data_IF_683811030623
#
_entry.id   IF_683811030623
#
_cell.length_a   1.000
_cell.length_b   1.000
_cell.length_c   1.000
_cell.angle_alpha   90.00
_cell.angle_beta   90.00
_cell.angle_gamma   90.00
#
_symmetry.space_group_name_H-M   'P 1'
#
loop_
_entity.id
_entity.type
_entity.pdbx_description
1 polymer ?
#
# COMPACT_ATOMS: atom_id res chain seq x y z
N UNK A 1 16.41 -6.82 1.28
CA UNK A 1 16.49 -6.98 1.10
C UNK A 1 16.09 -6.13 1.60
N UNK A 2 15.66 -5.89 1.43
CA UNK A 2 15.04 -5.08 1.93
C UNK A 2 14.03 -4.41 1.22
N UNK A 3 13.53 -4.50 1.87
CA UNK A 3 12.18 -4.56 1.13
C UNK A 3 12.15 -2.89 0.34
N UNK A 4 13.03 -2.07 1.05
CA UNK A 4 13.53 -0.51 0.11
C UNK A 4 11.78 0.23 0.39
N UNK A 5 10.84 -0.07 1.01
CA UNK A 5 9.78 0.70 1.39
C UNK A 5 10.01 1.60 2.77
N UNK A 6 9.64 2.81 2.36
CA UNK A 6 9.37 3.99 3.28
C UNK A 6 8.40 4.54 4.18
N UNK A 7 8.45 5.21 5.25
CA UNK A 7 7.13 5.05 5.97
C UNK A 7 6.56 6.04 5.21
N UNK A 8 6.31 6.90 4.25
CA UNK A 8 5.77 7.28 2.97
C UNK A 8 4.82 6.33 2.47
N UNK A 9 5.64 5.55 1.80
CA UNK A 9 4.83 3.89 1.14
C UNK A 9 4.27 3.37 1.92
N UNK A 10 4.46 2.75 3.19
CA UNK A 10 3.49 2.67 3.84
C UNK A 10 2.26 3.01 4.22
N UNK A 11 2.55 4.47 4.33
CA UNK A 11 1.43 5.52 4.65
C UNK A 11 0.52 5.25 3.39
N UNK A 12 1.07 5.33 2.35
CA UNK A 12 0.07 5.17 1.44
C UNK A 12 -0.91 4.03 0.86
N UNK A 13 -0.11 2.94 1.39
CA UNK A 13 -0.69 1.46 1.22
C UNK A 13 -1.74 1.79 2.85
N UNK A 14 -1.71 1.89 3.73
CA UNK A 14 -2.93 1.81 4.50
C UNK A 14 -3.74 3.14 3.94
N UNK A 15 -3.79 3.92 3.48
CA UNK A 15 -4.75 5.08 2.52
C UNK A 15 -5.20 4.03 1.51
N UNK A 16 -4.58 3.58 0.58
CA UNK A 16 -5.14 2.77 -0.29
C UNK A 16 -6.43 1.38 0.34
N UNK A 17 -5.49 0.68 1.48
CA UNK A 17 -6.58 -0.44 2.01
C UNK A 17 -7.65 0.02 3.20
N UNK A 18 -7.75 1.76 3.56
CA UNK A 18 -8.56 1.83 3.96
C UNK A 18 -9.17 2.31 2.82
N UNK A 19 -9.41 2.31 1.68
CA UNK A 19 -10.61 2.87 0.71
C UNK A 19 -10.97 1.57 -0.08
N UNK A 20 -10.35 0.56 -0.09
CA UNK A 20 -10.59 -0.54 -0.41
C UNK A 20 -11.58 -1.25 0.97
N UNK A 21 -11.34 -1.19 2.01
CA UNK A 21 -12.25 -1.73 3.33
C UNK A 21 -13.33 -0.97 3.32
N UNK A 22 -13.40 0.34 2.95
CA UNK A 22 -14.19 1.50 3.25
C UNK A 22 -15.11 1.40 1.34
N UNK A 23 -14.89 0.76 0.81
CA UNK A 23 -15.70 0.61 -0.43
C UNK A 23 -15.59 1.71 -0.83
N UNK A 24 -14.53 2.77 -0.94
CA UNK A 24 -14.66 4.27 -1.48
C UNK A 24 -13.46 4.26 -2.67
N UNK A 25 -13.45 5.42 -3.10
CA UNK A 25 -12.27 5.58 -4.21
C UNK A 25 -11.06 5.93 -3.61
N UNK A 26 -10.13 5.44 -4.59
CA UNK A 26 -8.70 5.43 -3.70
C UNK A 26 -8.24 6.85 -3.89
N UNK A 27 -7.65 7.43 -2.68
CA UNK A 27 -6.72 8.62 -2.79
C UNK A 27 -6.16 8.76 -4.20
N UNK A 28 -6.01 10.22 -4.79
CA UNK A 28 -4.78 10.16 -5.59
C UNK A 28 -3.57 10.17 -5.60
N UNK A 29 -2.75 9.05 -5.96
CA UNK A 29 -1.37 8.74 -5.35
C UNK A 29 -0.09 9.50 -6.32
N UNK A 30 0.94 9.78 -5.53
CA UNK A 30 1.97 10.46 -7.03
C UNK A 30 2.20 9.02 -7.78
N UNK A 31 2.98 9.70 -8.48
CA UNK A 31 3.45 8.37 -9.75
C UNK A 31 4.25 7.57 -9.46
N UNK A 32 5.45 8.36 -8.99
CA UNK A 32 6.58 7.51 -8.12
C UNK A 32 6.28 6.33 -7.03
N UNK A 33 5.39 6.49 -6.15
CA UNK A 33 4.85 6.05 -5.54
C UNK A 33 4.36 4.57 -5.84
N UNK A 34 3.04 5.15 -6.78
CA UNK A 34 2.49 4.15 -7.55
C UNK A 34 3.53 3.42 -8.54
N UNK A 35 4.37 3.47 -9.11
CA UNK A 35 5.07 2.72 -9.69
C UNK A 35 6.28 2.25 -8.91
N UNK A 36 6.48 2.50 -7.52
CA UNK A 36 7.40 1.63 -7.03
C UNK A 36 6.02 0.60 -6.32
N UNK A 37 5.22 1.11 -5.98
CA UNK A 37 4.09 -0.08 -5.21
C UNK A 37 3.28 -1.34 -6.41
N UNK A 38 3.81 -0.35 -7.48
CA UNK A 38 3.09 -1.47 -8.86
C UNK A 38 4.34 -2.66 -8.99
N UNK A 39 5.37 -2.09 -8.91
CA UNK A 39 6.62 -2.90 -9.20
C UNK A 39 6.63 -3.70 -8.19
N UNK A 40 6.40 -3.37 -6.55
CA UNK A 40 6.37 -4.51 -5.90
C UNK A 40 5.19 -5.79 -5.66
N UNK A 41 4.15 -5.34 -6.39
CA UNK A 41 3.28 -5.80 -6.62
C UNK A 41 2.34 -5.35 -5.58
N UNK A 42 2.33 -4.59 -4.23
CA UNK A 42 1.22 -4.22 -3.27
C UNK A 42 0.31 -3.72 -3.74
N UNK A 43 0.00 -3.07 -4.95
CA UNK A 43 -0.76 -2.39 -5.33
C UNK A 43 -1.04 -2.49 -7.18
N UNK A 44 -2.24 -2.42 -7.25
CA UNK A 44 -2.32 -2.60 -8.73
C UNK A 44 -3.39 -1.34 -9.56
N UNK A 45 -3.05 -1.32 -10.91
CA UNK A 45 -4.04 -0.09 -11.56
C UNK A 45 -5.71 -1.12 -11.28
N UNK A 46 -6.93 -0.23 -11.26
CA UNK A 46 -8.24 -0.90 -11.47
C UNK A 46 -8.44 -0.13 -12.67
N UNK A 47 -9.62 -0.50 -12.86
CA UNK A 47 -10.28 0.24 -14.31
C UNK A 47 -10.94 1.55 -14.63
N UNK A 48 -10.77 2.27 -13.54
CA UNK A 48 -10.84 3.44 -13.19
C UNK A 48 -9.10 4.21 -13.65
N UNK A 49 -8.45 3.72 -13.63
CA UNK A 49 -7.17 4.33 -13.48
C UNK A 49 -6.45 4.41 -12.25
N UNK A 50 -7.54 4.34 -11.31
CA UNK A 50 -6.79 4.69 -9.73
C UNK A 50 -5.98 3.31 -9.60
N UNK A 51 -5.31 3.27 -8.47
CA UNK A 51 -4.89 2.12 -7.57
C UNK A 51 -5.55 1.44 -6.36
N UNK A 52 -5.35 0.05 -6.29
CA UNK A 52 -6.12 -0.66 -5.44
C UNK A 52 -5.24 -1.51 -4.83
N UNK A 53 -4.99 -1.72 -3.18
CA UNK A 53 -4.09 -2.44 -2.56
C UNK A 53 -4.48 -4.15 -2.84
N UNK A 54 -3.83 -4.86 -2.90
CA UNK A 54 -3.41 -6.16 -3.40
C UNK A 54 -3.23 -7.16 -1.73
N UNK A 55 -3.60 -8.22 -2.29
CA UNK A 55 -2.98 -9.42 -0.88
C UNK A 55 -2.16 -9.04 -0.95
N UNK A 56 -1.18 -9.11 -1.29
CA UNK A 56 0.34 -8.61 -0.91
C UNK A 56 0.86 -7.42 -0.38
N UNK A 57 -0.19 -6.46 -0.78
CA UNK A 57 0.26 -5.15 -0.06
C UNK A 57 -0.45 -5.40 1.35
N UNK A 58 -1.71 -6.08 1.45
CA UNK A 58 -2.08 -6.10 2.52
C UNK A 58 -0.82 -7.04 3.67
N UNK A 59 -0.75 -8.06 3.25
CA UNK A 59 0.62 -8.80 3.66
C UNK A 59 1.67 -8.02 4.63
N UNK A 60 2.19 -7.16 3.40
CA UNK A 60 2.97 -6.15 3.60
C UNK A 60 2.90 -5.21 4.94
N UNK A 61 1.44 -5.18 4.84
CA UNK A 61 1.10 -3.41 6.14
C UNK A 61 0.93 -4.49 7.50
N UNK A 62 0.56 -6.01 7.24
CA UNK A 62 -0.14 -6.15 8.68
C UNK A 62 1.80 -6.86 9.41
N UNK A 63 2.56 -7.14 8.25
CA UNK A 63 4.13 -7.75 9.01
C UNK A 63 4.50 -6.07 9.76
N UNK A 64 4.49 -4.72 8.86
CA UNK A 64 4.75 -3.43 9.56
C UNK A 64 3.78 -3.21 10.90
N UNK A 65 2.69 -3.08 10.73
CA UNK A 65 1.77 -3.42 11.85
C UNK A 65 2.28 -4.14 12.81
N UNK A 66 2.66 -5.61 12.72
CA UNK A 66 3.52 -6.34 13.74
C UNK A 66 4.81 -6.05 14.16
N UNK A 67 5.27 -5.43 13.71
CA UNK A 67 6.86 -5.09 14.12
C UNK A 67 6.34 -4.06 14.80
N UNK A 68 5.91 -3.40 14.55
CA UNK A 68 5.96 -1.76 15.41
C UNK A 68 5.19 -1.87 16.93
N UNK A 69 4.07 -3.16 16.86
CA UNK A 69 3.76 -3.73 18.06
C UNK A 69 4.56 -4.41 18.93
N UNK A 70 5.42 -5.14 18.44
CA UNK A 70 6.74 -5.74 18.83
C UNK A 70 8.18 -4.70 19.08
N UNK A 71 7.97 -3.85 18.87
CA UNK A 71 9.18 -2.97 19.30
C UNK A 71 9.02 -2.08 20.20
N UNK A 72 7.76 -2.07 21.07
CA UNK A 72 7.62 -1.47 21.90
C UNK A 72 8.11 -2.01 23.52
#
# INVERSE_FOLDING_TARGET
MDSNLTADDFDWLRKLKGAADGKRDSPPIPTNIAAKLGAFGFAKPNSSGAFTITSKGRDALLEQDMRDAEDR
#
